data_IF_590373167060
#
_entry.id   IF_590373167060
#
_cell.length_a   1.000
_cell.length_b   1.000
_cell.length_c   1.000
_cell.angle_alpha   90.00
_cell.angle_beta   90.00
_cell.angle_gamma   90.00
#
_symmetry.space_group_name_H-M   'P 1'
#
loop_
_entity.id
_entity.type
_entity.pdbx_description
1 polymer ?
#
# COMPACT_ATOMS: atom_id res chain seq x y z
N UNK A 1 5.58 5.22 10.75
CA UNK A 1 6.68 5.42 9.98
C UNK A 1 6.95 3.95 9.88
N UNK A 2 7.62 3.34 8.83
CA UNK A 2 8.48 2.07 8.96
C UNK A 2 9.85 2.25 7.59
N UNK A 3 10.71 1.24 7.63
CA UNK A 3 11.83 1.32 6.94
C UNK A 3 11.43 -0.54 5.89
N UNK A 4 11.85 0.08 5.18
CA UNK A 4 11.94 -0.65 3.77
C UNK A 4 11.42 -2.63 4.30
N UNK A 5 11.91 -3.38 4.82
CA UNK A 5 10.93 -4.67 5.15
C UNK A 5 9.97 -4.55 5.64
N UNK A 6 9.49 -3.26 6.82
CA UNK A 6 8.72 -3.59 7.81
C UNK A 6 6.86 -3.60 6.68
N UNK A 7 7.26 -3.08 5.69
CA UNK A 7 6.70 -3.35 4.25
C UNK A 7 6.44 -5.24 4.21
N UNK A 8 7.20 -5.91 4.06
CA UNK A 8 7.46 -7.48 3.93
C UNK A 8 6.64 -7.65 4.91
N UNK A 9 5.45 -8.80 4.44
CA UNK A 9 5.31 -10.43 5.72
C UNK A 9 6.86 -10.80 6.27
N UNK A 10 6.42 -10.97 7.50
CA UNK A 10 7.66 -11.95 7.91
C UNK A 10 7.82 -13.09 8.51
N UNK A 11 8.43 -13.71 7.91
CA UNK A 11 8.67 -14.99 8.55
C UNK A 11 8.26 -16.12 10.06
N UNK A 12 7.18 -16.72 9.93
CA UNK A 12 6.53 -17.63 9.10
C UNK A 12 5.48 -17.24 8.02
N UNK A 13 5.37 -16.27 8.26
CA UNK A 13 3.96 -16.00 7.87
C UNK A 13 3.82 -15.65 6.14
N UNK A 14 3.03 -16.46 5.36
CA UNK A 14 3.15 -16.34 4.09
C UNK A 14 1.83 -14.92 3.56
N UNK A 15 2.18 -14.57 2.50
CA UNK A 15 1.31 -13.07 1.88
C UNK A 15 0.74 -13.72 0.95
N UNK A 16 -0.83 -13.47 1.06
CA UNK A 16 -1.78 -13.12 -0.66
C UNK A 16 -2.00 -12.09 -0.09
N UNK A 17 -3.00 -11.07 -2.01
CA UNK A 17 -3.42 -10.18 -1.54
C UNK A 17 -4.96 -10.63 -0.80
N UNK A 18 -5.65 -11.83 -0.68
CA UNK A 18 -6.88 -12.15 0.06
C UNK A 18 -6.53 -11.87 1.32
N UNK A 19 -5.65 -12.80 1.99
CA UNK A 19 -5.42 -13.37 3.33
C UNK A 19 -4.58 -12.85 3.92
N UNK A 20 -3.74 -11.73 3.50
CA UNK A 20 -2.45 -10.67 4.30
C UNK A 20 -1.37 -12.21 4.52
N UNK A 21 -0.81 -11.57 5.92
CA UNK A 21 -1.21 -10.54 6.82
C UNK A 21 -0.97 -8.92 6.36
N UNK A 22 -1.22 -7.53 7.12
CA UNK A 22 -0.61 -6.59 6.30
C UNK A 22 -0.29 -5.42 7.64
N UNK A 23 0.62 -6.22 8.10
CA UNK A 23 1.08 -5.47 9.54
C UNK A 23 1.02 -4.19 9.83
N UNK A 24 1.89 -3.73 8.53
CA UNK A 24 1.88 -2.24 8.65
C UNK A 24 1.21 -1.32 8.19
N UNK A 25 -0.19 -1.70 7.52
CA UNK A 25 -1.26 -1.06 7.08
C UNK A 25 -1.99 -1.15 8.14
N UNK A 26 -2.57 -2.44 8.62
CA UNK A 26 -3.57 -2.99 10.24
C UNK A 26 -2.57 -1.77 11.37
N UNK A 27 -1.74 -1.51 11.03
CA UNK A 27 -0.92 -0.87 12.64
C UNK A 27 -1.51 0.78 11.81
N UNK A 28 -1.54 1.38 10.64
CA UNK A 28 -1.98 2.42 10.67
C UNK A 28 -3.06 2.66 11.23
N UNK A 29 -3.93 2.21 10.42
CA UNK A 29 -5.98 1.62 10.81
C UNK A 29 -5.82 1.78 12.19
N UNK A 30 -5.05 0.95 13.02
CA UNK A 30 -5.41 0.71 14.56
C UNK A 30 -5.19 2.30 15.33
N UNK A 31 -3.78 2.53 15.03
CA UNK A 31 -3.41 4.01 15.29
C UNK A 31 -3.82 5.21 14.81
N UNK A 32 -4.68 4.69 13.83
CA UNK A 32 -5.65 6.13 13.20
C UNK A 32 -4.63 7.23 12.79
N UNK A 33 -4.01 6.34 12.04
CA UNK A 33 -2.53 7.28 11.27
C UNK A 33 -2.52 7.89 9.93
N UNK A 34 -2.86 8.43 9.65
CA UNK A 34 -3.04 9.62 8.64
C UNK A 34 -1.86 9.98 7.78
N UNK A 35 -0.72 9.41 8.15
CA UNK A 35 0.61 9.69 7.20
C UNK A 35 1.57 8.61 7.47
N UNK A 36 1.76 7.84 6.35
CA UNK A 36 3.06 6.52 6.35
C UNK A 36 4.32 7.11 6.02
N UNK A 37 5.30 7.31 6.42
CA UNK A 37 6.58 7.56 5.89
C UNK A 37 7.24 5.87 5.92
N UNK A 38 7.95 5.68 4.33
CA UNK A 38 8.49 4.33 4.45
C UNK A 38 10.06 4.62 3.85
N UNK A 39 11.14 4.95 4.21
CA UNK A 39 12.59 5.16 4.07
C UNK A 39 12.90 3.68 3.54
N UNK A 40 13.09 3.60 2.07
CA UNK A 40 13.66 2.44 1.21
C UNK A 40 15.00 2.59 1.04
N UNK A 41 15.57 0.62 0.50
CA UNK A 41 16.49 0.41 0.19
C UNK A 41 15.55 -0.86 -0.81
N UNK A 42 15.29 -0.34 -1.09
CA UNK A 42 14.13 -1.49 -2.34
C UNK A 42 15.02 -2.07 -3.40
N UNK A 43 15.07 -3.22 -3.56
CA UNK A 43 15.71 -3.67 -4.79
C UNK A 43 14.74 -3.85 -6.13
N UNK A 44 15.70 -3.26 -7.22
CA UNK A 44 14.67 -2.98 -8.21
C UNK A 44 14.42 -4.44 -9.27
N UNK A 45 12.85 -4.57 -9.76
CA UNK A 45 12.24 -5.65 -9.88
C UNK A 45 12.85 -6.66 -10.97
N UNK A 46 13.51 -5.72 -12.04
CA UNK A 46 14.43 -6.70 -12.95
C UNK A 46 12.90 -6.54 -14.18
N UNK A 47 11.87 -5.99 -13.65
CA UNK A 47 10.75 -6.29 -14.94
C UNK A 47 10.43 -5.04 -15.42
N UNK A 48 10.31 -4.69 -16.79
CA UNK A 48 9.25 -3.82 -17.56
C UNK A 48 10.74 -2.78 -17.59
N UNK A 49 11.90 -2.89 -17.91
CA UNK A 49 12.96 -2.24 -17.40
C UNK A 49 13.17 -0.84 -18.13
N UNK A 50 12.58 -0.81 -19.58
CA UNK A 50 12.25 0.39 -20.90
C UNK A 50 11.19 1.62 -20.07
N UNK A 51 10.28 0.53 -19.19
CA UNK A 51 9.47 1.81 -18.04
C UNK A 51 10.58 2.97 -17.15
N UNK A 52 10.04 4.18 -17.09
CA UNK A 52 11.06 5.20 -16.33
C UNK A 52 11.14 4.39 -14.88
N UNK A 53 9.50 4.12 -14.76
CA UNK A 53 9.52 3.58 -13.11
C UNK A 53 9.38 2.15 -12.93
N UNK A 54 9.63 1.44 -11.83
CA UNK A 54 8.97 0.80 -11.38
C UNK A 54 7.87 0.19 -10.74
N UNK A 55 6.74 0.32 -12.10
CA UNK A 55 5.52 -0.28 -11.56
C UNK A 55 5.62 -1.56 -10.98
N UNK A 56 6.37 -2.82 -11.24
CA UNK A 56 5.73 -3.56 -10.80
C UNK A 56 6.42 -3.62 -8.89
N UNK A 57 7.40 -2.95 -8.59
CA UNK A 57 7.75 -2.06 -6.87
C UNK A 57 6.26 -1.56 -6.82
N UNK A 58 6.25 -0.17 -7.57
CA UNK A 58 4.82 0.24 -6.94
C UNK A 58 3.63 -0.27 -6.57
N UNK A 59 3.34 -0.90 -7.52
CA UNK A 59 2.14 -2.19 -7.58
C UNK A 59 2.17 -2.85 -6.53
N UNK A 60 3.32 -3.79 -5.73
CA UNK A 60 3.51 -4.41 -4.63
C UNK A 60 3.54 -3.66 -3.58
N UNK A 61 3.94 -2.81 -3.54
CA UNK A 61 4.11 -1.68 -2.07
C UNK A 61 2.38 -1.38 -2.24
N UNK A 62 1.70 -1.04 -3.00
CA UNK A 62 -0.07 -0.68 -2.73
C UNK A 62 -0.61 -1.89 -2.34
N UNK A 63 -0.33 -2.81 -2.94
CA UNK A 63 -0.94 -4.10 -2.67
C UNK A 63 -0.35 -4.60 -1.03
N UNK A 64 1.04 -4.53 -0.78
CA UNK A 64 0.75 -4.63 0.35
C UNK A 64 0.43 -3.73 1.65
N UNK A 65 -0.51 -2.35 0.82
CA UNK A 65 -1.09 -1.43 1.75
C UNK A 65 -3.00 -1.87 1.11
N UNK A 66 -3.58 -2.70 0.93
CA UNK A 66 -4.28 -3.14 0.73
C UNK A 66 -5.78 -2.27 1.76
N UNK A 67 -5.14 -2.93 3.03
CA UNK A 67 -6.20 -2.76 3.51
C UNK A 67 -6.20 -0.69 4.19
N UNK A 68 -5.73 -0.16 3.30
CA UNK A 68 -6.22 1.87 3.65
C UNK A 68 -6.56 2.40 2.37
N UNK A 69 -6.99 0.91 1.26
CA UNK A 69 -7.26 1.32 0.17
C UNK A 69 -8.94 0.74 -0.56
N UNK A 70 -8.69 -0.73 -0.51
CA UNK A 70 -9.63 -1.24 -0.36
C UNK A 70 -11.43 -1.35 0.52
N UNK A 71 -12.11 -2.00 -0.67
CA UNK A 71 -13.33 -1.80 -0.41
C UNK A 71 -14.11 -2.31 1.38
N UNK A 72 -15.09 -2.36 2.19
CA UNK A 72 -14.94 -2.53 3.20
C UNK A 72 -15.25 -4.40 2.71
N UNK A 73 -16.46 -4.41 2.25
CA UNK A 73 -17.10 -5.85 1.62
C UNK A 73 -15.84 -6.61 1.07
N UNK A 74 -14.34 -6.08 0.84
CA UNK A 74 -13.66 -7.04 0.04
C UNK A 74 -12.80 -7.47 1.16
N UNK A 75 -13.07 -6.86 2.37
CA UNK A 75 -12.41 -7.55 3.39
C UNK A 75 -13.59 -8.07 4.67
N UNK A 76 -14.61 -8.02 4.06
CA UNK A 76 -15.58 -8.85 5.29
C UNK A 76 -16.02 -10.20 4.89
N UNK A 77 -15.57 -10.79 3.69
CA UNK A 77 -16.03 -12.25 2.91
C UNK A 77 -15.07 -13.33 4.60
N UNK A 78 -14.59 -13.34 5.38
CA UNK A 78 -13.67 -13.79 5.98
C UNK A 78 -14.07 -14.15 7.46
N UNK A 79 -15.17 -13.66 8.02
CA UNK A 79 -15.57 -14.30 9.50
C UNK A 79 -16.54 -14.39 9.69
N UNK A 80 -17.49 -15.37 8.86
CA UNK A 80 -18.74 -15.57 8.77
C UNK A 80 -18.96 -17.30 9.03
N UNK A 81 -17.78 -17.82 9.49
CA UNK A 81 -18.81 -19.29 9.91
C UNK A 81 -19.84 -19.67 11.55
N UNK A 82 -20.48 -18.81 11.81
CA UNK A 82 -21.59 -18.27 12.78
C UNK A 82 -22.84 -18.26 12.11
N UNK A 83 -23.47 -19.35 12.06
CA UNK A 83 -25.09 -19.59 11.61
C UNK A 83 -25.70 -18.61 10.62
N UNK A 84 -26.40 -18.88 9.64
CA UNK A 84 -27.02 -18.16 9.05
C UNK A 84 -28.38 -18.30 9.84
N UNK A 85 -28.79 -17.00 10.33
CA UNK A 85 -30.26 -16.78 10.34
C UNK A 85 -30.44 -15.74 9.26
N UNK A 86 -31.66 -15.90 8.97
CA UNK A 86 -32.29 -15.44 7.42
C UNK A 86 -32.65 -14.35 8.43
N UNK A 87 -32.82 -12.78 7.18
CA UNK A 87 -33.65 -11.77 7.63
C UNK A 87 -33.12 -10.83 8.28
N UNK A 88 -32.97 -9.95 6.94
CA UNK A 88 -33.42 -8.03 6.99
C UNK A 88 -32.82 -7.39 6.24
N UNK A 89 -33.13 -7.10 5.14
CA UNK A 89 -32.98 -6.27 3.89
C UNK A 89 -32.58 -4.76 5.01
N UNK A 90 -31.01 -4.61 4.93
CA UNK A 90 -30.56 -3.33 5.22
C UNK A 90 -30.41 -2.24 4.22
N UNK A 91 -31.29 -1.27 4.30
CA UNK A 91 -31.38 -0.27 3.53
C UNK A 91 -29.94 0.10 2.75
N UNK A 92 -29.82 0.96 1.63
CA UNK A 92 -29.04 1.17 1.30
C UNK A 92 -29.39 2.74 1.42
N UNK A 93 -28.41 3.46 2.46
CA UNK A 93 -28.42 4.48 3.41
C UNK A 93 -27.30 4.35 4.42
N UNK A 94 -26.07 4.08 4.21
CA UNK A 94 -24.66 4.41 4.66
C UNK A 94 -24.86 5.68 4.24
N UNK A 95 -24.59 6.55 5.29
CA UNK A 95 -24.35 8.17 4.80
C UNK A 95 -23.00 8.10 4.28
N UNK A 96 -22.76 8.48 3.41
CA UNK A 96 -21.44 8.87 2.17
C UNK A 96 -20.35 9.39 3.02
N UNK A 97 -19.77 9.13 4.06
CA UNK A 97 -18.72 9.87 4.69
C UNK A 97 -17.29 9.63 4.30
N UNK A 98 -16.47 10.14 3.30
CA UNK A 98 -15.02 9.25 2.59
C UNK A 98 -14.10 9.18 3.61
N UNK A 99 -13.54 7.45 3.38
CA UNK A 99 -13.28 7.02 4.54
C UNK A 99 -11.87 7.14 4.61
N UNK A 100 -11.20 7.24 5.81
CA UNK A 100 -10.09 7.66 6.24
C UNK A 100 -9.26 7.74 5.41
N UNK A 101 -8.33 8.56 5.09
CA UNK A 101 -7.31 8.53 4.13
C UNK A 101 -5.97 8.99 4.61
N UNK A 102 -4.91 7.96 3.86
CA UNK A 102 -3.29 7.88 4.92
C UNK A 102 -2.98 8.14 3.56
N UNK A 103 -1.95 9.30 3.64
CA UNK A 103 -1.24 9.59 2.55
C UNK A 103 0.55 8.91 2.96
N UNK A 104 0.62 7.49 2.27
CA UNK A 104 1.90 7.19 1.85
C UNK A 104 3.23 7.98 0.89
N UNK A 105 4.01 8.14 1.45
CA UNK A 105 5.18 8.38 0.88
C UNK A 105 6.23 7.65 1.44
N UNK A 106 6.68 7.38 0.15
CA UNK A 106 8.07 6.00 -0.38
C UNK A 106 9.04 6.43 -0.70
N UNK A 107 10.55 7.10 0.24
CA UNK A 107 11.93 7.52 -0.26
C UNK A 107 12.50 6.21 -0.49
N UNK A 108 12.71 5.76 -1.55
CA UNK A 108 13.62 4.76 -1.67
C UNK A 108 14.74 5.46 -2.43
N UNK A 109 16.05 4.18 -2.43
CA UNK A 109 17.19 5.19 -3.06
C UNK A 109 17.19 4.86 -4.04
N UNK A 110 17.71 5.21 -5.35
CA UNK A 110 18.63 5.10 -6.55
C UNK A 110 20.01 4.37 -6.70
N UNK A 111 20.08 3.81 -7.74
CA UNK A 111 21.83 3.27 -7.76
C UNK A 111 22.32 1.82 -7.51
N UNK A 112 23.11 1.65 -7.82
CA UNK A 112 24.10 0.30 -7.71
C UNK A 112 24.98 0.26 -6.94
N UNK A 113 24.69 -0.97 -5.62
CA UNK A 113 25.75 -1.06 -4.67
C UNK A 113 26.21 -2.73 -4.74
N UNK A 114 26.97 -3.39 -4.53
CA UNK A 114 27.64 -4.83 -5.04
C UNK A 114 26.99 -5.05 -5.93
N UNK A 115 26.71 -4.81 -6.89
CA UNK A 115 25.94 -5.41 -8.52
C UNK A 115 24.58 -5.49 -8.08
N UNK A 116 24.14 -5.04 -7.01
CA UNK A 116 22.76 -4.68 -6.69
C UNK A 116 21.91 -3.52 -7.17
N UNK A 117 21.17 -3.64 -7.83
CA UNK A 117 20.09 -2.23 -8.17
C UNK A 117 19.39 -1.96 -7.36
N UNK A 118 18.96 -0.53 -7.12
CA UNK A 118 17.98 0.11 -6.08
C UNK A 118 16.52 -0.07 -6.82
N UNK A 119 15.44 0.23 -6.98
CA UNK A 119 14.72 0.37 -7.94
C UNK A 119 14.18 1.94 -7.78
N UNK A 120 15.07 2.99 -7.00
CA UNK A 120 14.54 4.31 -6.57
C UNK A 120 13.05 4.78 -6.71
N UNK A 121 12.46 5.45 -8.04
CA UNK A 121 10.96 5.25 -7.44
C UNK A 121 10.11 5.25 -6.71
N UNK A 122 10.56 6.56 -5.99
CA UNK A 122 10.30 7.20 -4.86
C UNK A 122 9.03 7.63 -5.02
N UNK A 123 7.95 7.84 -4.30
CA UNK A 123 6.25 7.67 -4.78
C UNK A 123 5.27 8.24 -3.76
N UNK A 124 4.94 8.82 -3.97
CA UNK A 124 3.80 9.52 -3.05
C UNK A 124 2.14 8.92 -3.29
N UNK A 125 1.40 8.21 -2.05
CA UNK A 125 -0.07 7.59 -2.79
C UNK A 125 -1.25 8.29 -2.09
N UNK A 126 -2.17 8.65 -2.31
CA UNK A 126 -3.20 8.99 -0.96
C UNK A 126 -3.90 7.22 -1.51
N UNK A 127 -4.14 6.91 -0.53
CA UNK A 127 -4.97 5.89 0.24
C UNK A 127 -6.11 5.80 0.87
N UNK A 128 -7.17 5.73 0.41
CA UNK A 128 -8.77 6.46 0.92
C UNK A 128 -9.13 4.83 0.79
N UNK A 129 -9.73 4.45 2.57
CA UNK A 129 -10.49 3.27 2.65
C UNK A 129 -11.69 3.72 2.28
N UNK A 130 -12.09 2.37 1.40
CA UNK A 130 -13.41 1.77 0.50
C UNK A 130 -13.57 2.71 -0.68
N UNK A 131 -11.91 3.45 -0.80
CA UNK A 131 -12.28 3.60 -2.39
C UNK A 131 -12.06 2.56 -3.58
N UNK A 132 -11.38 1.33 -3.10
CA UNK A 132 -11.23 -0.09 -4.09
C UNK A 132 -10.40 0.58 -4.91
N UNK A 133 -9.08 1.60 -4.90
CA UNK A 133 -7.98 1.40 -5.16
C UNK A 133 -7.20 2.83 -4.62
N UNK A 134 -5.86 2.42 -5.09
CA UNK A 134 -4.61 3.37 -4.37
C UNK A 134 -4.22 4.48 -5.47
N UNK A 135 -4.30 5.73 -4.59
CA UNK A 135 -4.19 6.67 -6.18
C UNK A 135 -2.50 7.08 -5.74
N UNK A 136 -1.73 6.83 -6.81
CA UNK A 136 -0.54 7.29 -7.60
C UNK A 136 -0.56 9.11 -7.22
N UNK A 137 0.14 9.38 -6.42
CA UNK A 137 -0.14 11.14 -6.67
C UNK A 137 0.95 11.60 -7.43
N UNK A 138 1.79 11.02 -7.05
CA UNK A 138 3.53 10.96 -7.86
C UNK A 138 4.51 10.06 -7.90
N UNK A 139 5.46 9.52 -8.96
CA UNK A 139 6.62 8.66 -8.34
C UNK A 139 7.85 9.77 -9.05
N UNK A 140 8.93 10.02 -8.54
CA UNK A 140 10.51 9.56 -9.60
C UNK A 140 10.24 8.48 -10.33
N UNK A 141 11.49 8.49 -11.54
CA UNK A 141 12.03 7.30 -11.71
C UNK A 141 13.25 6.72 -11.52
N UNK A 142 13.44 5.59 -11.68
CA UNK A 142 13.95 4.58 -11.23
C UNK A 142 15.43 5.12 -10.88
N UNK A 143 16.05 5.92 -11.98
CA UNK A 143 17.66 6.21 -11.72
C UNK A 143 17.59 7.90 -11.15
N UNK A 144 16.70 8.41 -10.72
CA UNK A 144 16.24 9.81 -10.38
C UNK A 144 16.96 9.77 -8.94
N UNK A 145 17.96 11.46 -8.83
CA UNK A 145 18.69 11.39 -7.56
C UNK A 145 17.67 13.34 -7.54
N UNK A 146 17.08 13.39 -6.37
CA UNK A 146 16.78 14.99 -6.49
C UNK A 146 15.76 14.70 -5.11
N UNK A 147 14.89 15.85 -4.92
CA UNK A 147 13.84 16.32 -3.59
C UNK A 147 12.90 16.91 -5.14
N UNK A 148 11.70 15.78 -4.31
CA UNK A 148 10.53 16.34 -4.89
C UNK A 148 9.66 17.15 -4.10
N UNK A 149 8.81 18.46 -4.46
CA UNK A 149 7.72 18.90 -3.38
C UNK A 149 6.59 18.60 -4.19
N UNK A 150 5.64 18.23 -3.20
CA UNK A 150 4.06 17.83 -3.30
C UNK A 150 3.20 19.06 -2.40
N UNK A 151 2.59 19.32 -2.81
CA UNK A 151 1.43 20.22 -2.10
C UNK A 151 -0.04 19.01 -2.14
N UNK A 152 -0.37 17.95 -0.84
CA UNK A 152 -1.47 16.96 -0.56
C UNK A 152 -2.58 17.72 0.16
#
# INVERSE_FOLDING_TARGET
>A
MGICMDLNTQPPALWTLEDGPYEIAQHCLEKKANVLLLLNAWLDSKEEREEPKDWRTLNFWAARLRPLWARTEELEDEDSDSDKEEGLEHSASQQNHPGQETIVIVCNRSGVENGQTFAGTSAVFSMRRGSGRPRLLHSMDRKSEGVEIWTV
#
